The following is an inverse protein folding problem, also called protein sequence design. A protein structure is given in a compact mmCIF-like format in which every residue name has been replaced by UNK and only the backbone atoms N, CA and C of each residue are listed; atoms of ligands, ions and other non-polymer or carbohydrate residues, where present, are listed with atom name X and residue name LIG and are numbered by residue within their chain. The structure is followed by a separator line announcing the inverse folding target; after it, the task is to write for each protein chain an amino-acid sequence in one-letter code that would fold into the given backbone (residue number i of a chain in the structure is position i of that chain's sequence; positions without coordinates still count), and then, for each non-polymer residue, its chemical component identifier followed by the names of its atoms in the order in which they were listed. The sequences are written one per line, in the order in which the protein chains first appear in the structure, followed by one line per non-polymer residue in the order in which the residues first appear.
data_IF_939393478248
#
_entry.id   IF_939393478248
#
_cell.length_a   1.000
_cell.length_b   1.000
_cell.length_c   1.000
_cell.angle_alpha   90.00
_cell.angle_beta   90.00
_cell.angle_gamma   90.00
#
_symmetry.space_group_name_H-M   'P 1'
#
loop_
_entity.id
_entity.type
_entity.pdbx_description
1 polymer ?
#
# COMPACT_ATOMS: atom_id res chain seq x y z
N UNK A 1 4.19 -5.82 -2.67
CA UNK A 1 3.77 -6.81 -0.83
C UNK A 1 2.69 -6.04 -0.14
N UNK A 2 2.17 -4.89 -0.75
CA UNK A 2 0.83 -4.49 -0.13
C UNK A 2 -0.64 -4.71 -0.70
N UNK A 3 -0.79 -5.77 -1.41
CA UNK A 3 -2.09 -6.40 -1.99
C UNK A 3 -1.99 -7.52 -1.36
N UNK A 4 -2.43 -8.32 -0.14
CA UNK A 4 -2.43 -9.15 0.36
C UNK A 4 -3.12 -10.54 -0.36
N UNK A 5 -3.95 -10.26 -1.18
CA UNK A 5 -5.02 -10.85 -2.07
C UNK A 5 -3.62 -11.27 -3.29
N UNK A 6 -2.99 -10.43 -3.85
CA UNK A 6 -1.97 -10.91 -4.84
C UNK A 6 -1.24 -11.51 -4.04
N UNK A 7 -0.24 -10.83 -3.05
CA UNK A 7 0.60 -11.96 -2.30
C UNK A 7 0.17 -13.40 -1.95
N UNK A 8 -1.40 -13.63 -1.41
CA UNK A 8 -1.47 -14.98 -1.13
C UNK A 8 -1.22 -15.84 -2.77
N UNK A 9 -2.21 -15.47 -3.92
CA UNK A 9 -2.30 -15.66 -5.14
C UNK A 9 -1.00 -16.02 -5.58
N UNK A 10 -0.12 -15.08 -6.00
CA UNK A 10 1.83 -15.79 -5.77
C UNK A 10 2.10 -17.06 -5.00
N UNK A 11 1.47 -16.94 -3.56
CA UNK A 11 2.37 -17.82 -2.71
C UNK A 11 2.00 -19.18 -3.03
N UNK A 12 0.75 -19.44 -3.82
CA UNK A 12 -0.27 -20.50 -4.29
C UNK A 12 -0.28 -21.06 -5.59
N UNK A 13 0.22 -20.18 -6.64
CA UNK A 13 -0.12 -20.24 -7.79
C UNK A 13 1.16 -20.16 -8.83
N UNK A 14 2.02 -19.24 -8.27
CA UNK A 14 3.34 -18.35 -8.94
C UNK A 14 4.86 -18.44 -7.60
N UNK A 15 4.88 -19.57 -7.10
CA UNK A 15 5.90 -19.68 -5.95
C UNK A 15 6.93 -19.41 -6.49
N UNK A 16 7.41 -19.75 -8.08
CA UNK A 16 8.76 -19.44 -8.19
C UNK A 16 9.31 -17.85 -8.79
N UNK A 17 7.83 -16.75 -8.42
CA UNK A 17 8.04 -16.07 -8.89
C UNK A 17 8.70 -15.24 -7.08
N UNK A 18 8.20 -15.92 -6.01
CA UNK A 18 8.16 -15.26 -4.32
C UNK A 18 9.99 -14.70 -4.53
N UNK A 19 10.73 -14.97 -4.84
CA UNK A 19 12.14 -14.44 -4.77
C UNK A 19 12.30 -12.93 -5.18
N UNK A 20 11.07 -12.46 -5.96
CA UNK A 20 10.87 -11.27 -6.91
C UNK A 20 10.26 -10.05 -6.27
N UNK A 21 9.24 -10.94 -5.26
CA UNK A 21 8.43 -9.82 -3.83
C UNK A 21 9.45 -9.15 -3.36
N UNK A 22 9.40 -7.33 -3.41
CA UNK A 22 9.32 -7.13 -2.44
C UNK A 22 9.17 -7.42 -0.67
N UNK A 23 9.84 -7.42 -0.01
CA UNK A 23 10.09 -7.82 1.32
C UNK A 23 9.49 -6.74 2.22
N UNK A 24 9.33 -5.53 1.87
CA UNK A 24 8.70 -4.58 2.60
C UNK A 24 7.37 -5.45 3.30
N UNK A 25 7.00 -4.53 4.51
CA UNK A 25 5.52 -5.19 5.10
C UNK A 25 5.02 -4.13 3.88
N UNK A 26 3.45 -4.34 4.36
CA UNK A 26 2.43 -3.54 3.58
C UNK A 26 2.33 -2.17 4.91
N UNK A 27 1.50 -1.18 4.08
CA UNK A 27 1.30 0.22 4.97
C UNK A 27 0.92 0.23 6.50
N UNK A 28 -0.43 -0.79 6.61
CA UNK A 28 -0.84 -0.46 7.49
C UNK A 28 0.07 -1.78 8.60
N UNK A 29 1.10 -2.71 8.01
CA UNK A 29 2.08 -3.34 9.13
C UNK A 29 3.11 -2.66 9.25
N UNK A 30 3.62 -1.82 8.11
CA UNK A 30 4.65 -0.93 9.16
C UNK A 30 4.38 0.35 10.20
N UNK A 31 3.02 0.85 9.80
CA UNK A 31 2.91 1.16 10.80
C UNK A 31 2.56 1.04 12.21
N UNK A 32 1.91 -0.65 12.09
CA UNK A 32 1.74 -0.79 13.68
C UNK A 32 2.95 -1.40 14.11
N UNK A 33 4.08 -2.05 13.49
CA UNK A 33 5.62 -2.50 13.72
C UNK A 33 6.07 -1.14 14.29
N UNK A 34 6.03 0.55 13.85
CA UNK A 34 6.75 1.24 14.38
C UNK A 34 5.89 2.11 15.57
N UNK A 35 4.41 1.82 14.81
CA UNK A 35 3.64 2.06 16.58
C UNK A 35 3.86 1.37 17.65
N UNK A 36 4.17 -0.17 17.61
CA UNK A 36 4.21 -0.55 18.70
C UNK A 36 6.37 -0.99 19.35
N UNK A 37 6.92 -0.69 18.43
CA UNK A 37 8.19 -0.43 18.55
C UNK A 37 9.10 0.93 18.98
N UNK A 38 8.63 1.93 17.94
CA UNK A 38 9.73 3.22 18.27
C UNK A 38 8.58 4.07 19.32
N UNK A 39 6.82 4.30 18.65
CA UNK A 39 6.33 5.25 19.57
C UNK A 39 6.50 4.47 21.08
N UNK A 40 6.29 3.34 20.89
CA UNK A 40 6.03 2.92 22.59
C UNK A 40 7.07 3.06 23.01
N UNK A 41 8.37 2.59 22.82
CA UNK A 41 9.77 2.93 23.38
C UNK A 41 9.51 4.72 23.70
N UNK A 42 9.40 5.46 23.25
CA UNK A 42 9.29 6.76 23.08
C UNK A 42 8.53 7.52 23.71
N UNK A 43 7.66 6.82 24.34
CA UNK A 43 6.71 7.30 25.06
C UNK A 43 6.43 6.00 26.18
N UNK A 44 7.56 5.73 26.68
CA UNK A 44 7.67 4.27 28.11
C UNK A 44 6.10 3.40 27.88
N UNK A 45 5.64 3.54 26.80
CA UNK A 45 4.77 2.57 27.12
C UNK A 45 4.65 1.12 26.22
N UNK A 46 4.42 -0.24 27.16
CA UNK A 46 4.64 -1.52 26.97
C UNK A 46 3.48 -1.65 25.28
N UNK A 47 4.31 -2.30 24.75
CA UNK A 47 3.69 -2.81 23.49
C UNK A 47 2.54 -3.49 23.49
N UNK A 48 2.25 -4.45 24.53
CA UNK A 48 1.08 -5.30 25.16
C UNK A 48 0.10 -4.41 25.14
N UNK A 49 0.03 -2.94 25.51
CA UNK A 49 -1.07 -2.25 25.68
C UNK A 49 -1.37 -1.49 24.84
N UNK A 50 -0.41 -1.70 23.28
CA UNK A 50 -1.04 -0.86 22.54
C UNK A 50 -2.01 -1.57 21.66
N UNK A 51 -3.34 -1.14 21.15
CA UNK A 51 -4.31 -1.82 20.27
C UNK A 51 -4.48 -0.74 19.14
N UNK A 52 -3.74 -1.90 18.42
CA UNK A 52 -3.34 -1.46 16.46
C UNK A 52 -4.68 -1.65 15.72
N UNK A 53 -5.55 -0.56 15.16
CA UNK A 53 -7.19 -1.35 14.75
C UNK A 53 -6.96 -0.43 13.35
N UNK A 54 -6.81 -1.19 12.26
CA UNK A 54 -6.86 -0.57 10.69
C UNK A 54 -8.03 -0.57 10.05
N UNK A 55 -8.31 0.19 9.80
CA UNK A 55 -9.85 0.71 8.46
C UNK A 55 -9.31 0.53 7.36
N UNK A 56 -9.65 -0.24 6.66
CA UNK A 56 -8.83 -0.37 5.21
C UNK A 56 -10.03 -1.09 3.87
N UNK A 57 -10.17 -0.41 3.13
CA UNK A 57 -10.95 -0.91 1.97
C UNK A 57 -10.69 -2.44 1.34
N UNK A 58 -10.75 -2.96 1.92
CA UNK A 58 -10.00 -4.63 2.01
C UNK A 58 -10.51 -5.80 2.54
N UNK A 59 -10.65 -6.72 2.24
CA UNK A 59 -10.91 -7.80 2.97
C UNK A 59 -9.98 -8.89 3.21
N UNK A 60 -8.87 -8.54 2.16
CA UNK A 60 -7.63 -10.16 2.50
C UNK A 60 -6.69 -9.31 3.70
N UNK A 61 -6.98 -7.91 3.85
CA UNK A 61 -6.29 -7.01 4.98
C UNK A 61 -6.05 -7.91 6.49
N UNK A 62 -7.29 -8.26 6.55
CA UNK A 62 -7.46 -9.53 7.88
C UNK A 62 -6.86 -10.76 7.85
N UNK A 63 -6.94 -11.31 6.78
CA UNK A 63 -5.79 -12.46 6.17
C UNK A 63 -4.12 -11.88 6.86
N UNK A 64 -3.63 -10.87 5.92
CA UNK A 64 -1.96 -10.04 6.11
C UNK A 64 -2.55 -9.98 8.06
N UNK A 65 -2.62 -9.34 8.91
CA UNK A 65 -2.48 -9.48 9.90
C UNK A 65 -2.22 -10.94 10.83
N UNK A 66 -3.03 -11.90 10.11
CA UNK A 66 -2.74 -13.48 10.98
C UNK A 66 -1.52 -14.26 10.32
N UNK A 67 -0.67 -13.20 9.39
CA UNK A 67 0.53 -13.90 8.80
C UNK A 67 1.60 -14.12 9.83
N UNK A 68 2.51 -14.84 9.58
CA UNK A 68 3.92 -15.33 10.71
C UNK A 68 4.83 -13.75 10.32
N UNK A 69 5.47 -13.63 10.97
CA UNK A 69 6.59 -12.24 11.02
C UNK A 69 5.78 -10.84 10.81
N UNK A 70 4.78 -11.09 11.13
CA UNK A 70 3.70 -9.67 11.40
C UNK A 70 3.74 -9.36 12.55
N UNK A 71 5.12 -8.85 13.88
CA UNK A 71 4.89 -8.92 14.90
C UNK A 71 6.45 -8.36 15.55
N UNK A 72 6.66 -7.12 15.22
CA UNK A 72 7.80 -6.83 14.76
C UNK A 72 8.54 -6.54 16.64
N UNK A 73 7.48 -6.16 17.72
CA UNK A 73 7.52 -5.66 19.04
C UNK A 73 7.91 -7.15 19.99
N UNK A 74 7.56 -8.33 18.94
CA UNK A 74 7.09 -9.81 19.79
C UNK A 74 5.73 -9.74 19.71
N UNK A 75 4.96 -8.42 19.72
CA UNK A 75 3.09 -8.35 19.49
C UNK A 75 2.98 -8.35 18.09
N UNK A 76 1.51 -8.79 17.68
CA UNK A 76 0.89 -8.42 16.50
C UNK A 76 0.76 -6.64 16.39
N UNK A 77 1.77 -6.59 14.80
CA UNK A 77 1.93 -5.66 14.73
C UNK A 77 0.25 -4.57 14.41
N UNK A 78 -0.41 -5.47 13.99
CA UNK A 78 -2.23 -4.94 13.71
C UNK A 78 -2.94 -5.85 14.50
N UNK A 79 -3.46 -5.51 15.33
CA UNK A 79 -4.50 -6.13 16.26
C UNK A 79 -5.92 -6.64 15.63
N UNK A 80 -6.83 -5.53 14.75
CA UNK A 80 -7.77 -5.67 14.41
C UNK A 80 -7.93 -5.47 13.04
N UNK A 81 -8.45 -6.02 12.19
CA UNK A 81 -8.14 -4.76 10.48
C UNK A 81 -10.52 -4.52 10.66
N UNK A 82 -10.36 -4.09 9.99
CA UNK A 82 -12.29 -3.80 9.53
C UNK A 82 -12.33 -3.06 8.50
N UNK A 83 -13.18 -3.70 7.71
CA UNK A 83 -13.23 -3.02 6.71
C UNK A 83 -13.85 -1.58 6.42
N UNK A 84 -14.31 -0.97 5.50
CA UNK A 84 -15.05 0.57 5.41
C UNK A 84 -16.39 0.03 5.97
N UNK A 85 -16.99 -0.89 5.13
CA UNK A 85 -18.69 -0.94 5.68
C UNK A 85 -18.44 -1.92 6.74
N UNK A 86 -17.69 -2.72 7.84
CA UNK A 86 -17.72 -2.55 8.93
C UNK A 86 -17.12 -1.63 10.35
N UNK A 87 -16.85 0.01 9.56
CA UNK A 87 -17.11 0.70 10.58
C UNK A 87 -18.25 1.77 10.52
N UNK A 88 -18.76 1.50 9.22
CA UNK A 88 -19.67 2.20 9.16
C UNK A 88 -21.02 1.63 9.68
N UNK A 89 -20.68 0.18 9.53
CA UNK A 89 -22.05 -0.60 10.82
C UNK A 89 -22.01 -0.56 11.92
N UNK A 90 -20.36 -0.19 12.70
CA UNK A 90 -20.26 0.15 14.03
C UNK A 90 -21.08 1.16 14.26
N UNK A 91 -20.52 2.19 13.42
CA UNK A 91 -20.89 4.15 13.84
C UNK A 91 -22.86 3.55 13.82
N UNK A 92 -22.92 2.99 13.26
CA UNK A 92 -24.85 2.95 13.02
C UNK A 92 -25.43 2.21 14.64
N UNK A 93 -24.21 0.97 15.07
CA UNK A 93 -24.48 0.48 15.88
C UNK A 93 -24.43 0.95 17.47
N UNK A 94 -23.77 1.92 17.19
CA UNK A 94 -23.46 3.22 18.47
C UNK A 94 -24.66 3.80 18.69
N UNK A 95 -25.31 4.16 17.68
CA UNK A 95 -26.65 5.38 17.52
C UNK A 95 -25.98 6.08 17.35
N UNK A 96 -24.32 6.61 16.99
CA UNK A 96 -24.13 7.78 16.64
C UNK A 96 -24.83 8.19 15.36
N UNK A 97 -25.53 9.80 15.48
CA UNK A 97 -25.38 10.40 14.30
C UNK A 97 -24.20 11.14 14.12
N UNK A 98 -23.80 10.88 12.62
CA UNK A 98 -22.30 10.94 12.29
C UNK A 98 -22.80 12.66 11.18
N UNK A 99 -23.77 12.90 10.81
CA UNK A 99 -23.98 14.13 10.39
C UNK A 99 -23.94 15.32 11.42
N UNK A 100 -24.36 14.96 12.64
CA UNK A 100 -24.25 15.66 13.70
C UNK A 100 -23.09 15.87 14.64
N UNK A 101 -21.75 15.58 13.82
CA UNK A 101 -20.36 15.34 14.68
C UNK A 101 -19.77 16.71 14.41
N UNK A 102 -19.05 17.64 15.25
CA UNK A 102 -18.47 18.57 14.66
C UNK A 102 -17.16 18.18 14.26
N UNK A 103 -16.50 18.37 12.80
CA UNK A 103 -15.31 18.11 12.79
C UNK A 103 -13.96 18.34 13.26
N UNK A 104 -13.67 17.05 14.09
CA UNK A 104 -12.39 17.48 14.43
C UNK A 104 -10.96 16.58 13.81
N UNK A 105 -9.76 16.47 14.65
CA UNK A 105 -8.47 16.74 14.26
C UNK A 105 -7.99 15.20 14.30
N UNK A 106 -7.30 14.81 13.44
CA UNK A 106 -6.36 13.56 13.56
C UNK A 106 -5.32 13.85 14.89
N UNK A 107 -4.79 13.20 15.33
CA UNK A 107 -3.89 13.01 16.06
C UNK A 107 -2.74 12.60 15.29
N UNK A 108 -1.29 12.97 15.49
CA UNK A 108 -0.39 12.87 14.75
C UNK A 108 0.77 11.93 15.57
N UNK A 109 0.79 10.76 16.14
CA UNK A 109 1.92 10.29 16.89
C UNK A 109 2.95 9.97 15.99
N UNK A 110 3.53 9.54 15.05
CA UNK A 110 3.75 9.34 13.80
C UNK A 110 3.96 10.61 12.94
N UNK A 111 3.24 12.08 13.04
CA UNK A 111 3.60 12.67 12.43
C UNK A 111 3.09 12.56 10.69
N UNK A 112 3.03 13.22 9.95
CA UNK A 112 2.01 13.59 9.02
C UNK A 112 2.21 12.49 7.64
N UNK A 113 0.98 12.31 6.72
CA UNK A 113 1.08 11.36 5.77
C UNK A 113 1.77 12.25 4.56
N UNK A 114 2.03 11.89 3.44
CA UNK A 114 2.25 12.28 2.45
C UNK A 114 1.94 12.11 1.00
N UNK A 115 1.35 13.08 -0.39
CA UNK A 115 0.80 12.75 -1.23
C UNK A 115 1.03 11.14 -1.95
N UNK A 116 2.33 10.76 -1.84
CA UNK A 116 2.71 9.46 -2.42
C UNK A 116 1.87 8.41 -1.80
N UNK A 117 1.92 8.37 -0.06
CA UNK A 117 1.19 7.61 0.61
C UNK A 117 -0.15 7.58 0.10
N UNK A 118 -1.05 8.53 0.28
CA UNK A 118 -2.41 8.47 -0.56
C UNK A 118 -2.62 7.88 -1.45
N UNK A 119 -2.19 8.08 -2.68
CA UNK A 119 -1.97 7.62 -3.81
C UNK A 119 -1.80 5.87 -3.91
N UNK A 120 -1.03 5.34 -3.29
CA UNK A 120 -1.36 3.87 -2.69
C UNK A 120 -2.95 3.75 -2.70
N UNK A 121 -4.06 3.85 -2.91
CA UNK A 121 -4.89 3.36 -3.01
C UNK A 121 -5.55 3.66 -4.51
N UNK A 122 -5.18 3.59 -5.44
CA UNK A 122 -5.23 3.74 -6.49
C UNK A 122 -4.22 2.78 -7.40
N UNK A 123 -4.71 2.26 -8.42
CA UNK A 123 -3.75 1.43 -9.62
C UNK A 123 -2.72 2.41 -10.07
N UNK A 124 -1.48 2.18 -10.00
CA UNK A 124 -0.56 2.93 -10.56
C UNK A 124 0.23 3.49 -9.58
N UNK A 125 -0.45 3.70 -8.33
CA UNK A 125 0.31 5.05 -7.15
C UNK A 125 1.58 4.71 -6.27
N UNK A 126 1.11 3.31 -6.32
CA UNK A 126 3.01 2.73 -5.47
C UNK A 126 3.83 2.57 -6.64
N UNK A 127 3.95 2.22 -7.82
CA UNK A 127 4.55 2.88 -8.73
C UNK A 127 4.92 3.83 -8.89
N UNK A 128 3.73 4.68 -9.23
CA UNK A 128 4.14 6.15 -8.97
C UNK A 128 4.67 6.95 -7.53
N UNK A 129 4.59 6.50 -6.64
CA UNK A 129 4.84 6.78 -5.40
C UNK A 129 6.66 6.54 -5.45
N UNK A 130 7.00 5.21 -5.88
CA UNK A 130 8.51 4.50 -6.22
C UNK A 130 9.20 5.16 -7.10
N UNK A 131 8.46 5.58 -8.35
CA UNK A 131 9.31 6.81 -9.34
C UNK A 131 9.61 7.85 -8.92
N UNK A 132 8.65 8.73 -7.83
CA UNK A 132 9.02 10.12 -7.61
C UNK A 132 10.35 9.76 -6.75
N UNK A 133 10.55 8.92 -5.93
CA UNK A 133 11.66 8.62 -4.69
C UNK A 133 12.67 8.09 -5.53
N UNK A 134 12.57 7.23 -7.01
CA UNK A 134 13.98 6.32 -7.69
C UNK A 134 14.17 6.90 -8.02
N UNK A 135 13.84 8.34 -8.95
CA UNK A 135 14.08 9.43 -9.79
C UNK A 135 15.37 9.83 -9.07
N UNK A 136 14.73 10.72 -8.10
CA UNK A 136 15.16 11.96 -7.26
C UNK A 136 16.23 11.16 -6.69
N UNK A 137 16.56 9.78 -6.39
CA UNK A 137 17.45 9.52 -5.83
C UNK A 137 18.75 9.27 -6.82
N UNK A 138 18.75 8.24 -8.06
CA UNK A 138 19.43 8.17 -8.99
C UNK A 138 20.03 9.26 -9.85
N UNK A 139 19.19 10.64 -9.59
CA UNK A 139 19.64 11.75 -11.32
C UNK A 139 20.25 12.07 -9.91
N UNK A 140 20.20 12.66 -8.92
CA UNK A 140 19.82 13.35 -7.63
C UNK A 140 19.58 15.01 -7.79
N UNK A 141 18.62 14.90 -8.99
CA UNK A 141 17.70 16.17 -9.43
C UNK A 141 16.25 16.16 -8.42
N UNK A 142 16.19 17.54 -8.00
CA UNK A 142 14.45 17.88 -7.63
C UNK A 142 14.03 17.27 -8.93
N UNK A 143 13.12 16.51 -8.62
CA UNK A 143 11.69 16.63 -9.55
C UNK A 143 10.94 17.92 -9.67
N UNK A 144 10.62 18.48 -10.97
CA UNK A 144 9.89 20.01 -10.86
C UNK A 144 8.39 18.97 -10.83
N UNK A 145 8.10 17.65 -11.28
CA UNK A 145 6.91 17.52 -12.20
C UNK A 145 6.72 15.92 -11.61
N UNK A 146 6.13 15.86 -10.55
CA UNK A 146 6.15 14.27 -9.69
C UNK A 146 4.97 13.56 -10.55
N UNK A 147 4.08 13.63 -11.60
CA UNK A 147 3.22 13.30 -11.70
C UNK A 147 3.51 12.04 -13.18
N UNK A 148 3.33 11.21 -13.14
CA UNK A 148 3.89 9.78 -14.00
C UNK A 148 2.67 9.42 -14.68
N UNK A 149 1.93 10.09 -15.87
CA UNK A 149 0.62 9.83 -15.92
C UNK A 149 0.50 8.51 -16.87
N UNK A 150 1.54 8.12 -17.20
CA UNK A 150 1.41 6.75 -18.36
C UNK A 150 0.73 5.71 -17.18
N UNK A 151 1.18 5.91 -15.83
CA UNK A 151 1.08 4.63 -14.94
C UNK A 151 -0.71 4.97 -14.20
N UNK A 152 -1.20 6.24 -14.27
CA UNK A 152 -2.45 6.58 -14.04
C UNK A 152 -3.57 5.56 -14.79
N UNK A 153 -5.03 5.94 -14.32
CA UNK A 153 -5.94 5.46 -14.62
C UNK A 153 -6.36 3.88 -14.40
N UNK A 154 -7.50 3.37 -14.67
CA UNK A 154 -8.06 2.66 -14.30
C UNK A 154 -7.47 1.27 -15.28
N UNK A 155 -6.87 1.24 -16.41
CA UNK A 155 -6.53 0.30 -17.21
C UNK A 155 -6.43 -0.84 -16.46
N UNK A 156 -6.60 -2.20 -16.90
CA UNK A 156 -6.23 -3.52 -16.41
C UNK A 156 -4.67 -3.63 -16.28
N UNK A 157 -4.07 -3.61 -17.56
CA UNK A 157 -2.42 -3.55 -17.48
C UNK A 157 -1.98 -2.06 -18.30
N UNK A 158 -0.99 -1.34 -17.73
CA UNK A 158 -0.43 -0.30 -18.44
C UNK A 158 1.28 -0.75 -18.21
N UNK A 159 1.99 -0.04 -19.21
CA UNK A 159 3.48 -0.45 -19.45
C UNK A 159 4.00 1.07 -19.80
N UNK A 160 5.10 1.15 -19.33
CA UNK A 160 5.53 2.24 -19.65
C UNK A 160 7.27 2.18 -19.51
N UNK A 161 7.87 3.14 -20.26
CA UNK A 161 9.76 3.36 -20.21
C UNK A 161 9.62 4.86 -19.99
N UNK A 162 10.80 4.92 -18.93
CA UNK A 162 11.04 6.31 -18.63
C UNK A 162 12.75 5.69 -18.68
N UNK A 163 13.32 7.24 -18.99
CA UNK A 163 14.84 7.69 -19.12
C UNK A 163 15.37 8.22 -17.81
N UNK A 164 16.29 7.58 -17.04
CA UNK A 164 16.14 7.60 -15.50
C UNK A 164 17.45 7.74 -15.98
N UNK A 165 18.07 8.89 -15.72
CA UNK A 165 20.15 8.86 -15.84
C UNK A 165 20.70 8.24 -16.78
N UNK A 166 20.00 8.43 -17.82
CA UNK A 166 20.58 7.57 -19.61
C UNK A 166 20.04 6.04 -19.45
N UNK A 167 19.41 5.64 -18.43
CA UNK A 167 18.87 4.46 -18.57
C UNK A 167 17.79 4.55 -18.32
N UNK A 168 17.34 2.87 -19.37
CA UNK A 168 15.87 2.70 -19.82
C UNK A 168 15.20 2.00 -18.59
N UNK A 169 14.23 2.39 -18.05
CA UNK A 169 13.56 1.47 -17.10
C UNK A 169 12.14 1.37 -17.35
N UNK A 170 11.95 -0.09 -17.69
CA UNK A 170 10.67 -0.33 -18.17
C UNK A 170 9.94 -0.72 -16.94
N UNK A 171 8.21 -0.68 -16.91
CA UNK A 171 7.21 -0.93 -15.83
C UNK A 171 6.27 -1.01 -16.53
N UNK A 172 5.74 -2.09 -15.43
CA UNK A 172 4.25 -2.29 -15.92
C UNK A 172 3.64 -2.40 -14.16
N UNK A 173 1.91 -2.09 -14.37
CA UNK A 173 0.94 -2.25 -13.65
C UNK A 173 -0.08 -3.00 -14.01
N UNK A 174 -0.04 -3.98 -12.97
CA UNK A 174 -1.76 -4.78 -13.44
C UNK A 174 -2.51 -4.80 -12.26
N UNK A 175 -3.68 -4.63 -12.87
CA UNK A 175 -5.00 -4.92 -11.37
C UNK A 175 -5.94 -5.74 -11.59
N UNK A 176 -6.07 -6.33 -10.98
CA UNK A 176 -6.97 -7.60 -11.41
C UNK A 176 -5.91 -8.70 -10.94
N UNK A 177 -6.08 -9.69 -10.69
CA UNK A 177 -5.27 -11.17 -10.28
C UNK A 177 -5.11 -11.65 -12.11
N UNK A 178 -6.50 -11.87 -12.87
CA UNK A 178 -6.51 -12.54 -13.97
C UNK A 178 -5.49 -11.31 -15.17
N UNK A 179 -5.00 -10.36 -14.98
CA UNK A 179 -4.38 -9.27 -15.50
C UNK A 179 -3.12 -9.48 -15.14
N UNK A 180 -2.63 -9.91 -13.79
CA UNK A 180 -1.24 -10.06 -13.03
C UNK A 180 -0.82 -11.30 -13.86
N UNK A 181 -1.95 -12.54 -13.69
CA UNK A 181 -1.44 -13.96 -14.56
C UNK A 181 -0.95 -13.55 -15.85
N UNK A 182 -1.30 -12.94 -16.92
CA UNK A 182 -1.84 -12.62 -18.37
C UNK A 182 0.11 -11.73 -17.84
N UNK A 183 0.23 -10.92 -17.43
CA UNK A 183 1.50 -9.87 -17.24
C UNK A 183 2.31 -10.94 -16.96
N UNK A 184 2.58 -11.55 -15.89
CA UNK A 184 3.47 -12.86 -15.42
C UNK A 184 3.84 -13.88 -16.36
N UNK A 185 2.88 -14.09 -17.09
CA UNK A 185 2.95 -15.21 -18.19
C UNK A 185 3.93 -14.64 -19.34
N UNK A 186 3.76 -13.60 -19.67
CA UNK A 186 4.30 -12.99 -20.50
C UNK A 186 6.34 -12.83 -20.41
N UNK A 187 6.49 -12.29 -18.94
CA UNK A 187 7.70 -12.28 -18.10
C UNK A 187 8.22 -13.82 -17.98
N UNK A 188 7.67 -14.82 -17.43
CA UNK A 188 7.96 -16.14 -17.75
C UNK A 188 8.58 -16.54 -19.14
N UNK A 189 7.55 -16.16 -19.90
CA UNK A 189 8.05 -16.80 -21.50
C UNK A 189 8.65 -16.01 -22.19
N UNK A 190 9.94 -15.18 -21.69
CA UNK A 190 10.84 -14.10 -21.97
C UNK A 190 10.27 -13.36 -22.68
N UNK A 191 8.77 -12.84 -23.33
CA UNK A 191 8.10 -11.83 -24.13
C UNK A 191 8.27 -10.77 -23.38
N UNK A 192 8.88 -10.15 -22.19
CA UNK A 192 8.92 -9.07 -21.84
C UNK A 192 9.38 -9.07 -20.71
N UNK A 193 10.29 -8.09 -20.34
CA UNK A 193 11.05 -8.12 -19.32
C UNK A 193 10.75 -6.08 -18.29
N UNK A 194 10.64 -6.09 -17.15
CA UNK A 194 10.27 -5.06 -16.54
C UNK A 194 11.27 -4.87 -15.09
N UNK A 195 11.83 -4.00 -15.10
CA UNK A 195 12.70 -3.70 -13.60
C UNK A 195 12.13 -3.54 -12.60
N UNK A 196 10.26 -3.14 -12.76
CA UNK A 196 9.81 -2.95 -11.99
C UNK A 196 7.96 -2.92 -11.90
N UNK A 197 7.32 -4.12 -11.21
CA UNK A 197 6.01 -4.30 -11.26
C UNK A 197 5.54 -4.26 -10.49
N UNK A 198 4.20 -3.41 -10.41
CA UNK A 198 2.94 -2.99 -9.63
C UNK A 198 1.75 -4.18 -10.09
N UNK A 199 1.15 -4.58 -9.32
CA UNK A 199 0.21 -5.68 -8.95
C UNK A 199 -0.79 -5.59 -7.79
N UNK A 200 -1.70 -4.70 -8.19
CA UNK A 200 -3.06 -4.28 -7.38
C UNK A 200 -4.02 -6.16 -7.73
N UNK A 201 -4.48 -6.73 -6.60
CA UNK A 201 -5.23 -8.00 -6.32
C UNK A 201 -6.80 -7.12 -6.49
N UNK A 202 -6.90 -6.03 -6.68
CA UNK A 202 -8.61 -5.43 -6.98
C UNK A 202 -8.25 -4.98 -8.48
N UNK A 203 -9.31 -4.88 -9.26
CA UNK A 203 -9.37 -3.55 -10.68
C UNK A 203 -9.65 -2.59 -9.70
N UNK A 204 -8.41 -1.82 -10.67
CA UNK A 204 -8.73 -0.49 -10.07
C UNK A 204 -7.79 -0.22 -8.65
N UNK A 205 -7.17 -1.06 -8.33
CA UNK A 205 -6.51 -0.76 -7.00
C UNK A 205 -7.67 -0.90 -5.54
N UNK A 206 -7.18 -0.36 -4.28
CA UNK A 206 -7.43 -0.37 -3.09
C UNK A 206 -9.28 0.44 -2.76
N UNK A 207 -9.45 1.16 -4.00
CA UNK A 207 -10.64 2.30 -4.07
C UNK A 207 -11.83 1.51 -4.43
N UNK A 208 -11.03 0.23 -5.45
CA UNK A 208 -12.58 -0.48 -5.64
C UNK A 208 -12.36 -2.05 -4.78
N UNK A 209 -11.59 -1.88 -3.20
CA UNK A 209 -11.42 -3.28 -2.71
C UNK A 209 -12.48 -3.96 -2.59
N UNK A 210 -12.69 -4.99 -1.85
CA UNK A 210 -13.82 -6.15 -1.19
C UNK A 210 -14.08 -5.63 0.12
N UNK A 211 -13.82 -4.52 0.92
CA UNK A 211 -14.43 -3.78 1.73
C UNK A 211 -14.63 -2.51 1.41
N UNK A 212 -15.03 -1.78 0.45
CA UNK A 212 -15.46 -0.81 0.09
C UNK A 212 -17.23 -0.80 0.26
N UNK A 213 -17.71 0.43 0.16
CA UNK A 213 -19.50 0.81 -0.01
C UNK A 213 -19.57 -0.15 -1.34
N UNK A 214 -20.69 -0.73 -1.55
CA UNK A 214 -21.75 -1.53 -2.46
C UNK A 214 -22.03 -0.35 -3.23
N UNK A 215 -22.12 0.09 -4.08
CA UNK A 215 -22.86 1.14 -4.81
C UNK A 215 -24.48 0.15 -5.40
N UNK A 216 -25.21 0.63 -5.83
CA UNK A 216 -26.14 0.17 -6.72
C UNK A 216 -25.79 -0.13 -8.07
N UNK A 217 -26.60 -1.24 -8.95
CA UNK A 217 -26.49 -1.24 -10.36
C UNK A 217 -26.74 0.36 -11.14
N UNK A 218 -27.50 0.79 -10.38
CA UNK A 218 -28.13 2.11 -11.58
C UNK A 218 -26.99 3.04 -11.17
N UNK A 219 -26.65 3.22 -9.92
CA UNK A 219 -25.30 4.05 -9.93
C UNK A 219 -23.86 3.49 -11.05
N UNK A 220 -23.69 2.39 -11.14
CA UNK A 220 -22.58 1.76 -11.11
C UNK A 220 -22.58 1.98 -13.20
N UNK A 221 -24.16 1.86 -13.30
CA UNK A 221 -24.36 2.63 -14.86
C UNK A 221 -24.09 3.42 -15.48
N UNK A 222 -24.11 4.81 -14.49
CA UNK A 222 -23.79 6.05 -14.66
C UNK A 222 -22.62 6.52 -14.31
N UNK A 223 -21.91 6.49 -13.11
CA UNK A 223 -20.73 6.30 -13.12
C UNK A 223 -19.64 5.52 -12.56
N UNK A 224 -18.50 5.90 -13.57
CA UNK A 224 -17.26 5.20 -12.85
C UNK A 224 -16.46 5.68 -11.59
N UNK A 225 -17.47 4.69 -10.82
CA UNK A 225 -17.26 4.54 -9.50
C UNK A 225 -15.72 4.67 -8.87
N UNK A 226 -14.69 3.76 -9.58
CA UNK A 226 -13.31 3.88 -9.64
C UNK A 226 -12.64 4.67 -9.76
N UNK A 227 -12.72 4.94 -11.29
CA UNK A 227 -12.44 6.35 -11.58
C UNK A 227 -12.56 7.54 -10.57
N UNK A 228 -13.88 7.94 -9.96
CA UNK A 228 -14.35 8.77 -9.44
C UNK A 228 -13.23 9.03 -8.14
N UNK A 229 -13.67 7.67 -7.23
CA UNK A 229 -12.48 7.51 -6.10
C UNK A 229 -11.09 8.09 -6.39
N UNK A 230 -10.34 7.30 -7.54
CA UNK A 230 -9.30 7.23 -7.91
C UNK A 230 -8.65 9.11 -7.88
N UNK A 231 -9.69 9.50 -8.31
CA UNK A 231 -9.52 10.72 -8.65
C UNK A 231 -9.65 12.04 -7.27
N UNK A 232 -10.40 11.54 -6.60
CA UNK A 232 -10.46 12.12 -5.44
C UNK A 232 -8.76 12.00 -4.42
N UNK A 233 -8.51 10.69 -4.38
CA UNK A 233 -7.05 10.25 -4.29
C UNK A 233 -6.05 11.60 -4.81
N UNK A 234 -6.07 11.22 -6.08
CA UNK A 234 -5.46 12.14 -6.70
C UNK A 234 -5.25 13.60 -6.69
N UNK A 235 -6.28 14.14 -6.23
CA UNK A 235 -6.89 15.53 -6.10
C UNK A 235 -6.04 15.82 -4.78
N UNK A 236 -6.38 15.01 -3.48
CA UNK A 236 -5.72 14.93 -2.37
C UNK A 236 -4.47 15.05 -2.16
N UNK A 237 -3.55 14.13 -3.06
CA UNK A 237 -2.35 14.25 -3.15
C UNK A 237 -1.90 15.95 -3.99
N UNK A 238 -2.31 16.02 -4.82
CA UNK A 238 -2.10 17.34 -5.47
C UNK A 238 -1.92 18.33 -4.49
N UNK A 239 -3.02 18.57 -3.68
CA UNK A 239 -3.43 19.42 -2.20
C UNK A 239 -2.30 19.45 -1.55
N UNK A 240 -1.50 18.25 -0.96
CA UNK A 240 -0.78 18.53 0.39
C UNK A 240 0.83 18.55 -0.04
N UNK A 241 1.15 19.19 0.81
CA UNK A 241 2.71 19.82 1.42
C UNK A 241 3.93 18.92 1.26
N UNK A 242 3.50 17.85 1.56
CA UNK A 242 4.54 16.75 0.82
C UNK A 242 4.14 15.72 -0.11
N UNK A 243 4.35 15.84 -1.54
CA UNK A 243 4.19 14.90 -1.77
C UNK A 243 4.70 13.74 -2.47
N UNK A 244 6.01 13.88 -1.82
CA UNK A 244 7.24 12.69 -1.94
C UNK A 244 7.70 12.16 -0.47
N UNK A 245 7.46 10.27 -0.94
CA UNK A 245 7.88 9.90 0.82
C UNK A 245 8.94 10.19 1.17
N UNK A 246 10.10 10.54 0.55
CA UNK A 246 11.36 10.65 1.20
C UNK A 246 11.32 12.42 1.48
N UNK A 247 10.82 12.98 1.01
CA UNK A 247 10.48 14.38 1.65
C UNK A 247 10.00 14.77 2.99
N UNK A 248 8.90 13.34 3.52
CA UNK A 248 8.69 13.46 5.56
C UNK A 248 9.28 13.56 6.34
N UNK A 249 8.87 14.58 7.19
CA UNK A 249 10.11 15.17 8.38
C UNK A 249 10.26 13.93 9.14
N UNK A 250 8.72 13.43 9.45
CA UNK A 250 8.80 12.13 10.43
C UNK A 250 9.45 11.38 9.79
N UNK A 251 9.61 10.51 8.38
CA UNK A 251 9.91 9.57 8.42
C UNK A 251 11.59 10.07 8.59
N UNK A 252 12.21 11.43 8.11
CA UNK A 252 13.67 11.09 8.09
C UNK A 252 14.02 11.20 9.76
N UNK A 253 13.07 11.63 10.66
CA UNK A 253 13.05 11.69 11.95
C UNK A 253 13.23 10.27 12.87
N UNK A 254 12.15 9.59 11.90
CA UNK A 254 12.42 8.08 12.62
C UNK A 254 13.80 7.11 12.09
N UNK A 255 14.10 7.80 11.38
CA UNK A 255 15.38 6.60 10.61
C UNK A 255 16.55 7.07 11.14
N UNK A 256 16.35 8.89 11.70
CA UNK A 256 17.53 9.48 12.31
C UNK A 256 18.03 8.93 13.92
N UNK A 257 16.65 8.67 14.46
CA UNK A 257 16.81 8.40 15.65
C UNK A 257 16.38 7.41 16.00
N UNK A 258 15.83 6.20 15.12
CA UNK A 258 15.54 5.07 15.61
C UNK A 258 15.86 3.66 14.72
N UNK A 259 15.22 3.93 13.27
CA UNK A 259 15.89 2.84 12.13
C UNK A 259 17.27 2.72 11.56
N UNK A 260 17.79 4.03 11.67
CA UNK A 260 19.21 4.28 11.24
C UNK A 260 19.00 4.25 9.82
N UNK A 261 19.67 3.79 8.75
CA UNK A 261 20.00 3.92 7.84
C UNK A 261 18.64 2.75 7.10
N UNK A 262 18.37 3.24 5.48
CA UNK A 262 17.27 2.26 4.80
C UNK A 262 18.16 1.21 4.40
N UNK A 263 17.61 -0.22 4.78
CA UNK A 263 18.05 -1.32 4.86
C UNK A 263 18.98 -1.76 5.82
N UNK A 264 19.04 -1.04 6.91
CA UNK A 264 19.98 -1.26 8.32
C UNK A 264 19.20 -2.53 8.70
N UNK A 265 19.89 -3.44 9.25
CA UNK A 265 19.59 -4.61 10.42
C UNK A 265 18.23 -4.30 10.88
N UNK A 266 17.76 -3.41 11.73
CA UNK A 266 16.56 -2.47 12.43
C UNK A 266 16.08 -2.35 11.50
N UNK A 267 16.21 -1.45 10.43
CA UNK A 267 15.18 -1.13 9.60
C UNK A 267 14.57 -2.83 8.77
N UNK A 268 15.14 -3.53 8.95
CA UNK A 268 14.98 -4.54 8.06
C UNK A 268 14.19 -5.49 8.95
N UNK A 269 14.87 -5.80 10.34
CA UNK A 269 13.72 -6.33 10.93
C UNK A 269 12.17 -5.81 11.46
N UNK A 270 12.14 -4.77 11.57
CA UNK A 270 10.88 -3.85 11.73
C UNK A 270 10.06 -3.90 10.67
N UNK A 271 10.11 -4.00 9.36
CA UNK A 271 9.94 -3.27 8.06
C UNK A 271 9.68 -4.01 7.04
N UNK A 272 9.98 -5.29 7.12
CA UNK A 272 10.33 -6.51 6.35
C UNK A 272 9.57 -7.40 6.79
N UNK A 273 9.40 -8.79 5.83
CA UNK A 273 8.39 -9.92 6.32
C UNK A 273 8.56 -11.01 5.14
N UNK A 274 8.68 -12.13 5.47
CA UNK A 274 8.48 -13.12 4.29
C UNK A 274 7.26 -13.87 4.05
N UNK A 275 7.64 -14.35 2.37
CA UNK A 275 6.41 -15.30 2.00
C UNK A 275 6.92 -16.31 1.73
N UNK A 276 5.87 -17.56 1.39
CA UNK A 276 5.87 -19.05 1.51
C UNK A 276 5.02 -19.53 0.63
N UNK A 277 5.58 -20.28 0.12
CA UNK A 277 4.90 -21.59 -1.18
C UNK A 277 4.16 -22.41 -0.14
N UNK A 278 2.93 -21.97 -0.71
CA UNK A 278 1.48 -22.84 -0.32
C UNK A 278 1.22 -23.90 -1.19
N UNK A 279 0.75 -25.26 -0.30
CA UNK A 279 0.02 -26.05 -1.41
C UNK A 279 -1.65 -25.76 -0.99
N UNK A 280 -1.75 -26.02 -2.70
CA UNK A 280 -3.02 -25.77 -3.10
C UNK A 280 -3.86 -26.99 -3.07
N UNK A 281 -5.01 -26.80 -2.18
CA UNK A 281 -5.51 -27.75 -1.99
C UNK A 281 -6.02 -28.91 -2.79
N UNK A 282 -5.38 -30.04 -2.91
CA UNK A 282 -6.66 -30.87 -3.67
C UNK A 282 -7.96 -31.04 -2.94
N UNK A 283 -9.08 -30.92 -3.93
CA UNK A 283 -10.22 -31.28 -4.00
C UNK A 283 -10.56 -32.71 -4.74
#
# INVERSE_FOLDING_TARGET
SCSPGWVKYCEYYYPDMIPNLSTCKSPQQMFGAVLKTYYAEKMGIDPKNIVSVSIMPCTAKKFEIGRDNENASGYPDVDISLTTRELARMIKKSCLSFTDLEDGTFDHPLGESTGAGVIFGATGGVMEAALRTAVETLTGETLEHVDFQAVRGTAGIKEAEYDVAGMKIRVAVASGLGNAQTLLDRVKNGEADYQFIEIMGCPGGCVDGGGQPIQSPDVRRRVDVKAARAKALYNLDASMTYRKSHDNPAIKKLYDEYLGMPGSEKAHHILHTSYVKREVYDI
#
